data_IF_770573118718
#
_entry.id   IF_770573118718
#
_cell.length_a   1.000
_cell.length_b   1.000
_cell.length_c   1.000
_cell.angle_alpha   90.00
_cell.angle_beta   90.00
_cell.angle_gamma   90.00
#
_symmetry.space_group_name_H-M   'P 1'
#
loop_
_entity.id
_entity.type
_entity.pdbx_description
1 polymer ?
#
# COMPACT_ATOMS: atom_id res chain seq x y z
N UNK A 1 84.05 39.21 -21.88
CA UNK A 1 84.16 38.46 -20.79
C UNK A 1 82.31 38.11 -20.49
N UNK A 2 82.20 36.49 -20.91
CA UNK A 2 80.99 35.70 -20.93
C UNK A 2 80.45 35.15 -20.08
N UNK A 3 79.64 35.71 -19.20
CA UNK A 3 79.02 34.87 -18.13
C UNK A 3 77.97 33.70 -18.57
N UNK A 4 78.78 32.72 -18.50
CA UNK A 4 78.64 31.37 -18.86
C UNK A 4 76.85 30.75 -17.75
N UNK A 5 75.65 31.17 -18.50
CA UNK A 5 74.52 30.69 -17.69
C UNK A 5 74.49 29.28 -17.24
N UNK A 6 74.21 28.77 -16.56
CA UNK A 6 74.27 27.51 -15.98
C UNK A 6 73.20 26.96 -16.45
N UNK A 7 73.06 26.57 -17.78
CA UNK A 7 72.01 25.33 -17.82
C UNK A 7 71.43 24.74 -17.24
N UNK A 8 71.78 23.87 -16.08
CA UNK A 8 71.25 23.11 -14.96
C UNK A 8 70.19 24.04 -13.86
N UNK A 9 70.73 25.33 -13.77
CA UNK A 9 69.60 26.18 -12.86
C UNK A 9 68.18 25.92 -13.28
N UNK A 10 68.14 26.58 -14.95
CA UNK A 10 66.77 26.33 -15.96
C UNK A 10 66.09 25.05 -15.23
N UNK A 11 67.04 23.87 -15.21
CA UNK A 11 66.50 22.67 -15.44
C UNK A 11 66.28 22.26 -14.23
N UNK A 12 66.58 22.37 -12.64
CA UNK A 12 66.36 22.44 -11.62
C UNK A 12 64.55 23.62 -11.64
N UNK A 13 64.71 24.67 -11.86
CA UNK A 13 63.15 25.56 -11.55
C UNK A 13 62.49 24.91 -12.73
N UNK A 14 62.36 24.45 -13.71
CA UNK A 14 61.53 23.85 -14.74
C UNK A 14 61.05 22.39 -14.15
N UNK A 15 61.54 21.71 -13.98
CA UNK A 15 61.52 20.37 -12.85
C UNK A 15 60.86 20.45 -11.98
N UNK A 16 61.26 21.52 -11.11
CA UNK A 16 60.30 21.93 -9.66
C UNK A 16 58.67 22.40 -9.97
N UNK A 17 58.86 23.23 -11.07
CA UNK A 17 57.03 23.48 -11.62
C UNK A 17 56.90 22.38 -12.46
N UNK A 18 57.22 21.48 -12.21
CA UNK A 18 56.84 20.03 -13.20
C UNK A 18 56.24 19.03 -12.14
N UNK A 19 56.99 19.09 -11.29
CA UNK A 19 56.34 18.44 -9.74
C UNK A 19 55.79 18.95 -8.91
N UNK A 20 55.66 20.67 -9.44
CA UNK A 20 54.52 21.42 -8.33
C UNK A 20 53.20 21.04 -8.80
N UNK A 21 53.15 21.14 -10.34
CA UNK A 21 51.86 20.70 -11.17
C UNK A 21 51.31 19.20 -10.86
N UNK A 22 52.18 18.61 -11.32
CA UNK A 22 51.80 17.08 -10.62
C UNK A 22 51.01 16.67 -9.37
N UNK A 23 51.71 17.46 -8.53
CA UNK A 23 50.97 16.86 -7.41
C UNK A 23 50.04 18.20 -6.96
N UNK A 24 49.56 19.21 -7.61
CA UNK A 24 48.31 20.09 -7.50
C UNK A 24 47.38 19.42 -8.42
N UNK A 25 47.37 18.83 -9.60
CA UNK A 25 46.80 17.95 -10.72
C UNK A 25 46.57 17.00 -9.95
N UNK A 26 46.83 16.24 -9.04
CA UNK A 26 47.08 14.83 -8.33
C UNK A 26 45.53 15.16 -6.90
N UNK A 27 45.79 16.31 -6.30
CA UNK A 27 44.57 16.63 -5.32
C UNK A 27 43.61 17.52 -5.82
N UNK A 28 43.61 18.06 -7.02
CA UNK A 28 42.45 18.29 -7.37
C UNK A 28 41.87 17.26 -7.99
N UNK A 29 42.34 16.21 -8.60
CA UNK A 29 41.54 14.77 -9.07
C UNK A 29 40.84 13.80 -8.11
N UNK A 30 41.80 13.93 -6.85
CA UNK A 30 41.38 13.41 -5.61
C UNK A 30 40.29 14.06 -4.67
N UNK A 31 40.60 15.44 -4.98
CA UNK A 31 39.20 16.18 -4.01
C UNK A 31 38.13 15.63 -4.72
N UNK A 32 37.73 16.14 -6.35
CA UNK A 32 36.80 16.05 -7.04
C UNK A 32 35.79 14.52 -7.09
N UNK A 33 36.69 13.36 -7.20
CA UNK A 33 36.43 11.85 -6.79
C UNK A 33 36.09 12.30 -5.66
N UNK A 34 36.50 12.87 -4.32
CA UNK A 34 35.42 12.49 -3.16
C UNK A 34 34.29 13.47 -3.41
N UNK A 35 33.88 14.51 -4.26
CA UNK A 35 33.06 15.68 -3.89
C UNK A 35 32.16 14.99 -4.73
N UNK A 36 32.23 14.07 -5.94
CA UNK A 36 31.04 13.35 -6.63
C UNK A 36 29.99 12.30 -5.65
N UNK A 37 30.60 12.12 -4.32
CA UNK A 37 29.82 11.16 -2.87
C UNK A 37 28.63 12.12 -2.81
N UNK A 38 28.35 13.45 -2.78
CA UNK A 38 27.62 14.31 -1.85
C UNK A 38 26.93 15.27 -2.81
N UNK A 39 26.48 14.49 -4.16
CA UNK A 39 25.40 14.81 -4.49
C UNK A 39 24.23 13.40 -5.49
N UNK A 40 23.91 12.57 -4.92
CA UNK A 40 22.96 11.69 -4.82
C UNK A 40 21.88 12.97 -4.15
N UNK A 41 20.72 13.62 -5.06
CA UNK A 41 19.92 14.53 -4.97
C UNK A 41 19.26 12.76 -5.55
N UNK A 42 18.69 12.18 -4.50
CA UNK A 42 17.32 11.51 -5.53
C UNK A 42 16.46 12.55 -5.51
N UNK A 43 16.23 12.23 -7.37
CA UNK A 43 15.46 12.66 -7.83
C UNK A 43 14.60 11.75 -7.62
N UNK A 44 13.52 12.11 -6.13
CA UNK A 44 13.06 11.12 -5.79
C UNK A 44 11.96 11.59 -7.10
N UNK A 45 11.83 10.83 -8.15
CA UNK A 45 10.99 10.76 -9.60
C UNK A 45 9.60 10.56 -8.49
N UNK A 46 8.48 11.40 -8.63
CA UNK A 46 7.27 11.75 -7.81
C UNK A 46 6.77 10.52 -8.26
N UNK A 47 6.80 9.54 -7.70
CA UNK A 47 6.37 8.16 -8.03
C UNK A 47 4.46 8.44 -6.80
N UNK A 48 3.89 8.50 -7.92
CA UNK A 48 2.17 8.74 -7.65
C UNK A 48 2.05 7.88 -6.26
N UNK A 49 2.13 8.50 -5.32
CA UNK A 49 2.09 7.89 -3.64
C UNK A 49 0.44 7.24 -4.14
N UNK A 50 0.70 5.71 -3.82
CA UNK A 50 -0.73 4.90 -4.01
C UNK A 50 -1.40 5.41 -3.62
N UNK A 51 -2.68 5.45 -4.14
CA UNK A 51 -3.65 5.76 -3.36
C UNK A 51 -3.76 5.28 -2.04
N UNK A 52 -4.12 5.94 -0.55
CA UNK A 52 -4.01 5.16 0.68
C UNK A 52 -5.07 4.49 1.17
N UNK A 53 -5.02 2.80 0.53
CA UNK A 53 -6.23 2.33 0.55
C UNK A 53 -7.22 2.58 2.19
N UNK A 54 -7.75 3.65 2.14
CA UNK A 54 -8.81 3.47 3.42
C UNK A 54 -10.01 2.25 3.78
N UNK A 55 -9.63 1.24 4.56
CA UNK A 55 -11.15 0.30 4.81
C UNK A 55 -12.01 1.00 5.62
N UNK A 56 -13.20 1.47 4.57
CA UNK A 56 -14.28 1.88 5.57
C UNK A 56 -14.92 0.26 5.74
N UNK A 57 -14.93 0.40 7.09
CA UNK A 57 -15.64 -0.46 8.23
C UNK A 57 -17.11 0.24 8.13
N UNK A 58 -18.39 -0.75 8.04
CA UNK A 58 -19.39 -0.59 8.08
C UNK A 58 -20.41 -1.50 8.90
N UNK A 59 -20.99 -1.40 10.36
CA UNK A 59 -21.50 -2.60 11.23
C UNK A 59 -22.85 -2.36 10.26
N UNK A 60 -23.30 -2.80 9.43
CA UNK A 60 -24.55 -3.08 8.55
C UNK A 60 -24.91 -4.33 9.56
N UNK A 61 -26.61 -4.56 9.10
CA UNK A 61 -27.44 -5.73 9.40
C UNK A 61 -27.71 -6.37 8.42
N UNK A 62 -27.80 -7.45 8.32
CA UNK A 62 -28.87 -8.05 7.52
C UNK A 62 -30.22 -8.10 7.36
N UNK A 63 -31.15 -7.83 6.16
CA UNK A 63 -32.49 -8.47 6.50
C UNK A 63 -32.42 -8.86 5.22
N UNK A 64 -34.10 -9.87 5.23
CA UNK A 64 -34.28 -10.54 4.25
C UNK A 64 -34.08 -9.64 3.09
N UNK A 65 -33.97 -10.17 1.78
CA UNK A 65 -33.91 -9.48 0.68
C UNK A 65 -35.69 -9.60 0.46
N UNK A 66 -36.67 -10.24 0.70
CA UNK A 66 -37.93 -10.16 0.93
C UNK A 66 -38.80 -9.84 2.70
N UNK A 67 -39.95 -10.25 2.34
CA UNK A 67 -40.95 -10.06 3.44
C UNK A 67 -40.94 -11.26 4.29
N UNK A 68 -41.23 -10.42 5.40
CA UNK A 68 -41.43 -11.27 6.63
C UNK A 68 -42.66 -11.70 7.18
N UNK A 69 -43.60 -12.76 6.97
CA UNK A 69 -44.52 -13.00 7.16
C UNK A 69 -44.72 -13.83 8.26
N UNK A 70 -45.47 -13.08 9.38
CA UNK A 70 -45.67 -13.91 10.94
C UNK A 70 -47.07 -14.54 10.55
N UNK A 71 -47.46 -15.55 10.52
CA UNK A 71 -48.23 -16.79 10.32
C UNK A 71 -48.90 -17.28 11.93
N UNK A 72 -50.00 -16.74 12.19
CA UNK A 72 -50.56 -17.02 13.21
C UNK A 72 -52.11 -17.90 12.88
N UNK A 73 -52.17 -18.91 13.92
CA UNK A 73 -53.78 -19.60 13.80
C UNK A 73 -54.75 -18.44 14.31
N UNK A 74 -56.04 -19.00 13.98
CA UNK A 74 -56.97 -18.28 15.00
C UNK A 74 -57.12 -17.95 16.37
N UNK A 75 -57.84 -17.19 17.09
CA UNK A 75 -57.66 -16.67 18.43
C UNK A 75 -58.75 -17.95 19.51
N UNK A 76 -58.22 -17.79 20.20
CA UNK A 76 -58.29 -18.94 21.67
C UNK A 76 -58.61 -20.49 20.98
N UNK A 77 -58.16 -21.25 19.98
CA UNK A 77 -58.28 -22.20 19.32
C UNK A 77 -56.92 -22.88 19.75
N UNK A 78 -56.60 -24.12 19.83
CA UNK A 78 -55.21 -25.04 20.27
C UNK A 78 -55.08 -25.58 18.57
N UNK A 79 -53.86 -25.28 18.37
CA UNK A 79 -53.18 -26.09 17.52
C UNK A 79 -53.21 -27.51 17.47
N UNK A 80 -53.10 -28.53 16.85
CA UNK A 80 -53.61 -30.25 17.13
C UNK A 80 -52.13 -30.69 16.08
N UNK A 81 -51.99 -30.26 15.00
CA UNK A 81 -50.93 -30.41 14.60
C UNK A 81 -50.46 -29.47 13.71
N UNK A 82 -48.76 -29.84 13.35
CA UNK A 82 -47.83 -28.80 12.49
C UNK A 82 -47.07 -29.35 11.78
N UNK A 83 -47.11 -29.39 10.17
CA UNK A 83 -46.72 -30.50 9.13
C UNK A 83 -45.59 -29.62 8.58
N UNK A 84 -45.01 -29.16 9.39
CA UNK A 84 -43.85 -28.12 8.92
C UNK A 84 -42.97 -28.12 10.16
N UNK A 85 -41.24 -28.07 9.76
CA UNK A 85 -40.17 -28.15 10.80
C UNK A 85 -40.01 -26.44 10.51
N UNK A 86 -38.56 -26.46 11.60
CA UNK A 86 -37.84 -25.29 11.89
C UNK A 86 -36.75 -25.52 10.46
N UNK A 87 -36.30 -23.85 9.33
CA UNK A 87 -36.20 -24.55 8.28
C UNK A 87 -36.39 -24.72 7.10
N UNK A 88 -38.02 -25.34 7.39
CA UNK A 88 -38.30 -26.13 5.93
C UNK A 88 -38.29 -24.70 5.01
N UNK A 89 -38.19 -25.40 3.44
CA UNK A 89 -38.53 -24.36 2.75
C UNK A 89 -39.92 -24.42 2.29
N UNK A 90 -41.04 -23.59 1.92
CA UNK A 90 -42.46 -23.73 2.05
C UNK A 90 -43.02 -22.99 0.59
N UNK A 91 -43.92 -23.48 -0.21
CA UNK A 91 -44.37 -22.52 -1.42
C UNK A 91 -45.48 -22.56 -1.20
N UNK A 92 -45.96 -21.04 -1.85
CA UNK A 92 -47.61 -20.47 -1.54
C UNK A 92 -48.29 -21.27 -2.13
N UNK A 93 -49.70 -21.44 -1.21
CA UNK A 93 -50.91 -22.36 -1.07
C UNK A 93 -50.47 -23.55 -1.08
N UNK A 94 -48.88 -24.45 -0.12
CA UNK A 94 -48.99 -25.39 0.24
C UNK A 94 -49.98 -25.56 1.68
N UNK A 95 -50.97 -25.94 1.27
CA UNK A 95 -51.99 -26.46 2.93
C UNK A 95 -51.05 -27.53 3.77
N UNK A 96 -50.37 -26.78 4.61
CA UNK A 96 -50.23 -27.30 5.95
C UNK A 96 -50.88 -27.34 6.47
N UNK A 97 -51.95 -28.93 7.11
CA UNK A 97 -52.62 -29.11 7.91
C UNK A 97 -52.93 -28.58 9.33
N UNK A 98 -53.36 -26.85 9.56
CA UNK A 98 -52.98 -26.12 10.83
C UNK A 98 -54.39 -27.12 11.55
N UNK A 99 -54.44 -28.21 11.72
CA UNK A 99 -55.68 -28.59 11.97
C UNK A 99 -56.08 -28.24 13.58
N UNK A 100 -57.10 -26.67 13.87
CA UNK A 100 -57.37 -26.70 14.85
C UNK A 100 -58.52 -27.51 15.87
N UNK A 101 -58.61 -27.43 17.07
CA UNK A 101 -59.17 -28.20 17.90
C UNK A 101 -60.09 -27.05 18.88
N UNK A 102 -60.99 -27.22 17.90
CA UNK A 102 -62.53 -26.18 18.83
C UNK A 102 -63.08 -26.78 19.87
N UNK A 103 -62.66 -26.03 21.08
CA UNK A 103 -63.53 -26.26 22.44
C UNK A 103 -64.76 -26.72 22.56
N UNK A 104 -66.12 -26.77 22.74
CA UNK A 104 -67.26 -26.57 23.62
C UNK A 104 -66.95 -27.36 24.77
#
# INVERSE_FOLDING_TARGET
>A
MQAKQSKTGIVIWVGGAIAIGLLAFGIIQYTQARSTSTTQVNEIESQPTPPQRTSVVALGRIEPEGEVIRVSGPTGDRIRRLDVKEGEQVTSGQVWDLRTSRFA
#
